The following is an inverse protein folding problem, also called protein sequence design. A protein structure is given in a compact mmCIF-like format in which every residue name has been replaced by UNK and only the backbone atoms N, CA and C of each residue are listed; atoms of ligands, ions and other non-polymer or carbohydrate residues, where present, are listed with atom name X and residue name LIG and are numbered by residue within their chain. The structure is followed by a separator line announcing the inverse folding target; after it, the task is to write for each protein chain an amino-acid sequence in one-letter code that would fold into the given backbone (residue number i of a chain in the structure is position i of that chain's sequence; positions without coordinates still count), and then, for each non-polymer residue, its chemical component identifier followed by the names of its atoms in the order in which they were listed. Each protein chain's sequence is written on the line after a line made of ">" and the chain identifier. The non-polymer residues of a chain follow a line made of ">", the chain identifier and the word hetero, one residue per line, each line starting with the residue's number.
data_IF_496492405915
#
_entry.id   IF_496492405915
#
_cell.length_a   1.000
_cell.length_b   1.000
_cell.length_c   1.000
_cell.angle_alpha   90.00
_cell.angle_beta   90.00
_cell.angle_gamma   90.00
#
_symmetry.space_group_name_H-M   'P 1'
#
loop_
_entity.id
_entity.type
_entity.pdbx_description
1 polymer ?
#
# COMPACT_ATOMS: atom_id res chain seq x y z
N UNK A 1 15.66 -61.14 -71.26
CA UNK A 1 14.62 -60.80 -69.98
C UNK A 1 14.75 -60.53 -68.35
N UNK A 2 16.02 -60.89 -68.10
CA UNK A 2 16.44 -61.15 -66.61
C UNK A 2 16.71 -59.09 -66.21
N UNK A 3 17.67 -58.99 -66.95
CA UNK A 3 18.20 -57.22 -66.80
C UNK A 3 16.96 -56.23 -66.15
N UNK A 4 15.75 -56.13 -67.71
CA UNK A 4 14.82 -55.63 -67.65
C UNK A 4 13.94 -55.74 -66.83
N UNK A 5 13.57 -56.88 -66.09
CA UNK A 5 12.74 -57.53 -64.64
C UNK A 5 13.61 -56.38 -63.37
N UNK A 6 14.71 -56.68 -63.21
CA UNK A 6 15.52 -56.15 -62.41
C UNK A 6 15.15 -54.68 -62.37
N UNK A 7 15.87 -54.46 -62.98
CA UNK A 7 15.53 -52.89 -63.39
C UNK A 7 14.13 -52.12 -62.75
N UNK A 8 12.95 -52.61 -63.17
CA UNK A 8 11.22 -52.67 -62.90
C UNK A 8 11.27 -52.81 -61.20
N UNK A 9 11.50 -54.14 -60.89
CA UNK A 9 12.05 -54.05 -59.57
C UNK A 9 12.21 -53.00 -58.66
N UNK A 10 13.85 -52.84 -59.01
CA UNK A 10 14.35 -51.57 -58.30
C UNK A 10 13.54 -50.31 -58.62
N UNK A 11 13.11 -49.54 -59.52
CA UNK A 11 12.22 -48.35 -59.91
C UNK A 11 11.06 -48.87 -59.01
N UNK A 12 10.59 -49.60 -58.71
CA UNK A 12 8.96 -50.33 -57.86
C UNK A 12 9.46 -49.88 -56.24
N UNK A 13 10.43 -50.63 -56.21
CA UNK A 13 10.73 -50.62 -54.39
C UNK A 13 11.50 -48.87 -54.42
N UNK A 14 12.27 -48.70 -55.14
CA UNK A 14 12.51 -46.51 -55.39
C UNK A 14 11.54 -45.99 -54.48
N UNK A 15 10.15 -46.27 -55.52
CA UNK A 15 8.71 -45.39 -55.62
C UNK A 15 8.29 -45.53 -54.10
N UNK A 16 8.14 -47.25 -53.89
CA UNK A 16 7.51 -47.28 -52.72
C UNK A 16 8.56 -47.10 -51.26
N UNK A 17 9.40 -46.64 -51.17
CA UNK A 17 10.19 -46.23 -50.21
C UNK A 17 10.31 -44.22 -49.71
N UNK A 18 9.77 -43.69 -50.99
CA UNK A 18 9.46 -42.32 -50.33
C UNK A 18 9.10 -42.17 -48.95
N UNK A 19 9.95 -41.37 -48.01
CA UNK A 19 9.53 -41.28 -46.29
C UNK A 19 7.98 -40.43 -46.59
N UNK A 20 7.07 -40.82 -46.42
CA UNK A 20 5.96 -40.02 -46.10
C UNK A 20 6.40 -38.85 -44.88
N UNK A 21 6.83 -37.64 -45.69
CA UNK A 21 7.01 -36.32 -44.54
C UNK A 21 5.93 -36.75 -43.64
N UNK A 22 6.28 -36.42 -42.58
CA UNK A 22 5.04 -36.32 -41.01
C UNK A 22 5.06 -34.38 -41.38
N UNK A 23 3.69 -33.78 -41.81
CA UNK A 23 3.90 -33.07 -41.83
C UNK A 23 3.12 -32.29 -40.37
N UNK A 24 4.10 -31.57 -39.83
CA UNK A 24 3.84 -31.24 -38.51
C UNK A 24 2.06 -30.21 -39.04
N UNK A 25 1.06 -30.93 -38.08
CA UNK A 25 -0.11 -30.26 -38.28
C UNK A 25 -0.04 -28.87 -37.29
N UNK A 26 0.11 -28.06 -37.67
CA UNK A 26 -0.39 -26.93 -36.83
C UNK A 26 -1.87 -27.03 -36.37
N UNK A 27 -2.31 -27.25 -35.26
CA UNK A 27 -3.88 -27.34 -34.90
C UNK A 27 -3.63 -25.85 -34.00
N UNK A 28 -4.67 -25.35 -34.88
CA UNK A 28 -5.10 -23.64 -34.32
C UNK A 28 -6.06 -24.14 -34.21
N UNK A 29 -6.57 -23.95 -32.45
CA UNK A 29 -7.75 -24.13 -32.16
C UNK A 29 -8.17 -22.87 -31.84
N UNK A 30 -9.27 -22.35 -32.52
CA UNK A 30 -9.71 -20.86 -32.10
C UNK A 30 -10.39 -20.61 -31.04
N UNK A 31 -10.78 -21.48 -30.26
CA UNK A 31 -11.58 -21.36 -29.20
C UNK A 31 -10.14 -21.84 -27.88
N UNK A 32 -9.67 -22.25 -28.12
CA UNK A 32 -7.94 -21.89 -26.98
C UNK A 32 -7.63 -20.33 -27.50
N UNK A 33 -7.09 -20.00 -28.25
CA UNK A 33 -6.80 -19.02 -28.84
C UNK A 33 -7.53 -17.74 -28.48
N UNK A 34 -8.86 -17.89 -28.16
CA UNK A 34 -9.61 -16.42 -27.86
C UNK A 34 -9.59 -16.72 -26.73
N UNK A 35 -9.76 -17.80 -25.71
CA UNK A 35 -9.56 -18.01 -24.42
C UNK A 35 -8.28 -17.63 -23.42
N UNK A 36 -7.17 -17.57 -24.24
CA UNK A 36 -5.76 -17.33 -24.24
C UNK A 36 -5.37 -16.17 -23.89
N UNK A 37 -6.54 -15.58 -25.26
CA UNK A 37 -6.63 -14.44 -25.79
C UNK A 37 -6.62 -13.07 -24.56
N UNK A 38 -8.25 -13.57 -24.26
CA UNK A 38 -8.54 -13.07 -23.55
C UNK A 38 -7.91 -13.20 -21.73
N UNK A 39 -7.62 -14.06 -21.20
CA UNK A 39 -6.54 -14.26 -20.34
C UNK A 39 -5.43 -13.52 -20.21
N UNK A 40 -4.72 -12.75 -21.55
CA UNK A 40 -3.33 -12.34 -21.72
C UNK A 40 -3.82 -11.04 -21.38
N UNK A 41 -5.37 -10.38 -22.19
CA UNK A 41 -6.06 -9.25 -22.06
C UNK A 41 -6.23 -8.68 -20.77
N UNK A 42 -6.60 -9.39 -19.88
CA UNK A 42 -7.14 -9.26 -18.67
C UNK A 42 -5.77 -9.78 -17.55
N UNK A 43 -4.35 -10.10 -17.75
CA UNK A 43 -3.42 -10.07 -17.04
C UNK A 43 -2.95 -8.56 -17.53
N UNK A 44 -2.60 -8.63 -18.78
CA UNK A 44 -2.20 -6.79 -19.36
C UNK A 44 -2.91 -5.86 -18.52
N UNK A 45 -4.25 -5.89 -18.48
CA UNK A 45 -5.00 -4.88 -17.48
C UNK A 45 -4.75 -4.84 -15.92
N UNK A 46 -4.57 -5.77 -15.41
CA UNK A 46 -4.39 -5.76 -14.03
C UNK A 46 -2.33 -5.70 -13.98
N UNK A 47 -1.74 -5.60 -15.03
CA UNK A 47 -0.21 -5.29 -14.52
C UNK A 47 -0.46 -3.88 -14.91
N UNK A 48 -1.24 -3.31 -15.59
CA UNK A 48 -1.40 -1.91 -15.68
C UNK A 48 -1.68 -1.07 -14.76
N UNK A 49 -2.79 -2.03 -13.89
CA UNK A 49 -3.47 -1.50 -12.82
C UNK A 49 -1.82 -1.81 -11.58
N UNK A 50 -1.17 -2.89 -11.59
CA UNK A 50 -0.41 -2.69 -11.04
C UNK A 50 0.83 -1.78 -10.85
N UNK A 51 1.48 -1.87 -12.36
CA UNK A 51 2.27 -0.91 -12.34
C UNK A 51 1.81 0.82 -11.75
N UNK A 52 0.76 0.97 -12.47
CA UNK A 52 -0.32 2.47 -11.97
C UNK A 52 0.08 2.36 -9.84
N UNK A 53 0.02 1.66 -9.73
CA UNK A 53 -0.06 1.18 -8.07
C UNK A 53 1.67 1.56 -7.68
N UNK A 54 2.63 0.42 -8.06
CA UNK A 54 4.17 0.87 -8.36
C UNK A 54 4.37 2.18 -7.92
N UNK A 55 4.24 3.07 -9.32
CA UNK A 55 4.18 4.08 -9.15
C UNK A 55 4.06 5.14 -8.07
N UNK A 56 2.64 5.18 -7.51
CA UNK A 56 2.06 5.54 -6.72
C UNK A 56 2.97 5.62 -5.33
N UNK A 57 2.97 4.31 -5.15
CA UNK A 57 3.97 3.76 -4.23
C UNK A 57 5.56 4.54 -4.33
N UNK A 58 5.86 4.37 -5.51
CA UNK A 58 7.51 5.25 -4.92
C UNK A 58 7.40 6.40 -4.87
N UNK A 59 6.39 7.19 -5.22
CA UNK A 59 6.06 8.37 -4.62
C UNK A 59 6.23 8.71 -3.10
N UNK A 60 4.99 7.33 -2.52
CA UNK A 60 4.82 7.63 -1.08
C UNK A 60 6.00 6.84 -0.37
N UNK A 61 7.10 6.25 -0.98
CA UNK A 61 8.89 6.19 -0.41
C UNK A 61 9.16 7.35 -0.38
N UNK A 62 9.16 8.35 -1.05
CA UNK A 62 9.52 9.42 -0.79
C UNK A 62 8.86 10.14 0.31
N UNK A 63 8.22 10.49 0.36
CA UNK A 63 7.21 10.82 1.59
C UNK A 63 7.86 10.29 3.08
N UNK A 64 8.12 8.31 2.54
CA UNK A 64 9.10 8.33 4.07
C UNK A 64 10.85 8.61 3.88
N UNK A 65 11.35 9.37 3.06
CA UNK A 65 12.41 10.36 3.14
C UNK A 65 12.43 11.60 3.90
N UNK A 66 10.86 12.08 3.88
CA UNK A 66 10.33 13.35 4.43
C UNK A 66 10.33 13.04 5.74
N UNK A 67 10.20 11.76 6.60
CA UNK A 67 10.11 11.62 7.51
C UNK A 67 11.40 12.09 8.74
N UNK A 68 12.52 11.95 8.00
CA UNK A 68 13.71 12.59 8.85
C UNK A 68 13.52 14.02 9.23
N UNK A 69 12.99 14.93 7.87
CA UNK A 69 12.51 15.91 8.24
C UNK A 69 11.40 16.50 8.88
N UNK A 70 10.22 15.96 9.45
CA UNK A 70 9.21 15.47 9.59
C UNK A 70 9.62 14.98 11.06
N UNK A 71 10.67 14.81 11.78
CA UNK A 71 10.82 13.99 13.32
C UNK A 71 11.95 15.32 13.67
N UNK A 72 12.67 16.35 12.69
CA UNK A 72 12.71 17.80 13.46
C UNK A 72 11.78 18.62 13.44
N UNK A 73 10.40 18.25 13.16
CA UNK A 73 9.50 19.03 12.88
C UNK A 73 9.04 18.92 14.46
N UNK A 74 8.54 17.78 14.47
CA UNK A 74 8.00 17.28 16.04
C UNK A 74 8.32 17.26 17.27
N UNK A 75 10.00 17.12 16.67
CA UNK A 75 10.96 17.21 17.94
C UNK A 75 10.76 19.18 18.51
N UNK A 76 10.41 19.63 17.28
CA UNK A 76 10.17 21.08 17.95
C UNK A 76 8.93 21.64 18.29
N UNK A 77 7.95 20.89 17.39
CA UNK A 77 6.83 20.62 18.50
C UNK A 77 6.68 20.30 19.52
N UNK A 78 7.27 18.97 20.01
CA UNK A 78 7.13 18.58 21.34
C UNK A 78 8.13 19.43 22.55
N UNK A 79 8.82 20.24 21.76
CA UNK A 79 9.97 21.24 22.74
C UNK A 79 8.96 22.54 22.69
N UNK A 80 7.73 22.96 21.97
CA UNK A 80 7.10 23.96 21.78
C UNK A 80 5.63 24.06 22.93
N UNK A 81 5.54 22.54 22.63
CA UNK A 81 4.53 22.23 23.95
C UNK A 81 5.54 22.23 25.28
N UNK A 82 6.46 22.04 25.71
CA UNK A 82 7.77 22.10 26.55
C UNK A 82 7.54 23.53 27.22
N UNK A 83 8.24 24.45 25.94
CA UNK A 83 9.16 25.72 26.29
C UNK A 83 8.11 27.00 26.40
N UNK A 84 6.55 27.01 26.88
CA UNK A 84 5.83 28.31 26.18
C UNK A 84 4.52 28.23 27.00
N UNK A 85 4.49 27.86 27.61
CA UNK A 85 2.79 28.58 28.75
C UNK A 85 2.95 28.97 30.17
N UNK A 86 3.35 30.50 29.42
CA UNK A 86 2.81 31.29 30.27
C UNK A 86 1.87 32.08 30.24
N UNK A 87 1.07 31.24 30.97
CA UNK A 87 -0.98 32.06 30.30
C UNK A 87 -1.75 30.16 30.68
N UNK A 88 -1.49 28.70 30.22
CA UNK A 88 -2.63 28.12 29.93
C UNK A 88 -1.60 27.16 31.50
N UNK A 89 -3.22 27.09 32.27
CA UNK A 89 -2.71 26.15 34.00
C UNK A 89 -3.13 24.86 33.18
N UNK A 90 -3.55 23.92 33.77
CA UNK A 90 -4.15 22.31 33.47
C UNK A 90 -3.92 22.24 32.41
N UNK A 91 -4.30 22.94 31.20
CA UNK A 91 -4.52 22.79 29.91
C UNK A 91 -3.26 22.09 29.06
N UNK A 92 -1.77 22.86 29.91
CA UNK A 92 -0.45 22.51 29.27
C UNK A 92 -1.10 21.27 29.73
N UNK A 93 -0.83 20.91 30.46
CA UNK A 93 -0.79 18.54 30.60
C UNK A 93 -1.02 18.19 29.76
N UNK A 94 -2.23 18.57 28.99
CA UNK A 94 -3.69 17.92 27.79
C UNK A 94 -2.63 18.12 26.27
N UNK A 95 -2.17 19.14 26.95
CA UNK A 95 -1.43 19.45 25.32
C UNK A 95 0.02 18.87 25.18
N UNK A 96 0.93 18.13 26.33
CA UNK A 96 1.93 17.40 26.41
C UNK A 96 1.61 16.23 26.29
N UNK A 97 0.11 15.69 26.26
CA UNK A 97 -0.63 13.88 25.98
C UNK A 97 -0.80 14.39 24.49
N UNK A 98 -1.20 15.09 23.78
CA UNK A 98 -1.05 14.93 22.73
C UNK A 98 0.32 15.21 21.77
N UNK A 99 1.18 16.05 22.49
CA UNK A 99 2.50 15.59 21.66
C UNK A 99 3.08 14.70 22.18
N UNK A 100 3.02 13.99 23.22
CA UNK A 100 3.39 12.34 23.23
C UNK A 100 2.72 11.31 22.62
N UNK A 101 1.81 11.44 22.47
CA UNK A 101 0.72 10.29 21.67
C UNK A 101 0.99 10.53 19.76
N UNK A 102 1.22 11.91 19.63
CA UNK A 102 2.07 12.06 18.24
C UNK A 102 3.32 11.85 17.86
N UNK A 103 4.12 11.89 19.38
CA UNK A 103 5.66 11.59 19.29
C UNK A 103 5.73 9.93 19.51
N UNK A 104 5.06 8.72 20.02
CA UNK A 104 4.70 7.82 20.40
C UNK A 104 4.52 7.10 18.64
N UNK A 105 3.47 7.19 17.99
CA UNK A 105 3.08 6.82 16.75
C UNK A 105 4.11 6.94 15.53
N UNK A 106 4.77 7.67 15.53
CA UNK A 106 5.84 8.48 15.02
C UNK A 106 7.34 7.82 14.95
N UNK A 107 7.18 7.38 16.43
CA UNK A 107 8.21 6.19 16.75
C UNK A 107 7.94 4.85 16.63
N UNK A 108 7.19 4.35 16.56
CA UNK A 108 6.62 3.16 16.22
C UNK A 108 6.42 2.83 14.62
N UNK A 109 5.92 3.53 14.54
CA UNK A 109 5.66 2.89 12.75
C UNK A 109 6.86 3.23 12.08
N UNK A 110 7.94 3.97 11.79
CA UNK A 110 8.99 3.44 11.24
C UNK A 110 9.31 1.45 11.38
N UNK A 111 9.50 0.96 13.11
CA UNK A 111 9.94 0.20 13.52
C UNK A 111 8.88 -1.23 12.77
N UNK A 112 7.59 -0.53 12.42
CA UNK A 112 6.48 -1.76 11.25
C UNK A 112 7.09 -1.23 10.30
N UNK A 113 7.23 -0.66 9.69
CA UNK A 113 7.95 -0.82 8.28
C UNK A 113 9.01 -1.24 8.22
N UNK A 114 10.22 -1.24 8.71
CA UNK A 114 11.30 -2.23 8.76
C UNK A 114 10.61 -3.94 9.12
N UNK A 115 9.82 -4.02 10.06
CA UNK A 115 9.17 -5.59 10.39
C UNK A 115 8.75 -5.82 9.30
N UNK A 116 7.73 -5.08 8.92
CA UNK A 116 6.95 -5.23 7.04
C UNK A 116 7.65 -5.42 6.11
N UNK A 117 8.71 -4.53 6.20
CA UNK A 117 10.24 -4.50 5.11
C UNK A 117 10.37 -6.08 5.59
N UNK A 118 11.18 -6.91 5.74
CA UNK A 118 11.66 -7.82 6.27
C UNK A 118 10.36 -9.09 6.30
N UNK A 119 9.43 -9.12 6.62
CA UNK A 119 8.25 -10.44 6.79
C UNK A 119 8.06 -10.78 4.95
N UNK A 120 7.90 -11.69 5.46
CA UNK A 120 7.52 -12.56 4.10
C UNK A 120 6.04 -12.77 3.68
N UNK A 121 4.95 -11.95 3.18
CA UNK A 121 3.75 -12.09 2.93
C UNK A 121 4.08 -10.98 1.88
N UNK A 122 2.32 -11.58 0.65
CA UNK A 122 2.01 -11.35 -0.59
C UNK A 122 1.36 -9.76 -0.04
N UNK A 123 1.27 -8.70 -1.17
CA UNK A 123 0.86 -7.35 -0.74
C UNK A 123 1.22 -6.50 -0.03
N UNK A 124 2.78 -6.72 0.59
CA UNK A 124 3.32 -5.92 1.34
C UNK A 124 3.83 -4.82 1.01
N UNK A 125 4.11 -3.99 -0.29
CA UNK A 125 3.85 -2.91 -0.63
C UNK A 125 2.43 -1.87 -0.33
N UNK A 126 1.04 -2.38 -0.67
CA UNK A 126 0.13 -1.79 0.21
C UNK A 126 0.22 -1.94 1.48
N UNK A 127 0.57 -2.83 2.53
CA UNK A 127 0.57 -2.69 3.88
C UNK A 127 1.63 -1.46 4.05
N UNK A 128 2.74 -1.35 3.04
CA UNK A 128 3.91 -0.11 3.70
C UNK A 128 3.26 0.94 3.55
N UNK A 129 2.28 1.15 2.29
CA UNK A 129 1.59 2.37 1.87
C UNK A 129 0.50 2.71 3.33
N UNK A 130 -0.42 1.58 3.46
CA UNK A 130 -0.82 1.83 4.85
C UNK A 130 -0.33 2.35 5.80
N UNK A 131 0.95 2.31 6.37
CA UNK A 131 1.58 2.21 7.76
C UNK A 131 1.71 3.93 6.83
N UNK A 132 2.09 4.26 5.85
CA UNK A 132 2.56 5.64 5.25
C UNK A 132 1.60 6.77 5.32
N UNK A 133 0.26 6.42 5.25
CA UNK A 133 -0.99 7.18 5.26
C UNK A 133 -1.35 7.37 6.63
N UNK A 134 -1.18 6.37 8.03
CA UNK A 134 -0.95 6.55 9.30
C UNK A 134 -0.19 7.91 9.51
N UNK A 135 1.42 7.99 9.50
CA UNK A 135 2.06 9.38 9.58
C UNK A 135 1.30 9.95 8.88
N UNK A 136 1.30 10.27 7.66
CA UNK A 136 0.58 11.46 6.93
C UNK A 136 -0.81 12.43 7.63
N UNK A 137 -1.62 11.21 8.02
CA UNK A 137 -2.81 10.98 8.98
C UNK A 137 -2.73 11.87 10.48
N UNK A 138 -1.50 11.27 11.15
CA UNK A 138 -1.04 12.05 12.32
C UNK A 138 -0.23 12.91 12.00
N UNK A 139 0.52 13.85 10.90
CA UNK A 139 1.49 14.99 10.64
C UNK A 139 0.54 15.79 10.10
N UNK A 140 -0.88 15.55 9.86
CA UNK A 140 -1.68 16.72 9.82
C UNK A 140 -2.31 16.96 10.41
N UNK A 141 -2.93 15.82 11.58
CA UNK A 141 -3.27 16.18 13.17
C UNK A 141 -2.78 17.01 13.79
N UNK A 142 -1.45 16.58 13.97
CA UNK A 142 -0.49 18.02 14.72
C UNK A 142 -0.37 19.01 14.11
N UNK A 143 0.18 18.80 13.04
CA UNK A 143 -0.19 20.52 12.27
C UNK A 143 -1.44 21.22 11.95
N UNK A 144 -2.46 20.68 12.36
CA UNK A 144 -3.93 21.50 13.39
C UNK A 144 -3.95 21.38 14.23
N UNK A 145 -3.36 20.82 15.53
CA UNK A 145 -2.50 20.67 16.46
C UNK A 145 -1.91 21.97 16.70
N UNK A 146 -1.21 22.31 16.34
CA UNK A 146 -0.01 23.27 16.17
C UNK A 146 -0.93 24.77 16.03
N UNK A 147 -1.31 24.86 15.11
CA UNK A 147 -2.19 26.13 14.23
C UNK A 147 -3.78 26.41 15.24
N UNK A 148 -4.21 25.23 16.49
CA UNK A 148 -5.20 26.14 17.46
C UNK A 148 -4.52 26.54 18.70
N UNK A 149 -3.09 25.55 19.13
CA UNK A 149 -2.10 26.17 20.35
C UNK A 149 -1.67 27.66 19.36
N UNK A 150 -1.19 28.03 18.87
CA UNK A 150 -0.47 28.98 18.66
C UNK A 150 -1.35 29.72 17.84
N UNK A 151 -3.02 29.75 17.95
CA UNK A 151 -3.73 30.95 17.48
C UNK A 151 -3.03 30.98 16.10
N UNK A 152 -4.19 30.51 15.20
CA UNK A 152 -3.52 30.46 13.67
C UNK A 152 -3.70 31.73 13.31
N UNK A 153 -2.49 32.62 12.47
CA UNK A 153 -2.78 34.08 11.92
C UNK A 153 -3.50 33.33 10.40
N UNK A 154 -4.61 33.99 10.43
CA UNK A 154 -5.33 34.12 9.34
C UNK A 154 -5.30 35.74 7.98
N UNK A 155 -4.56 35.07 7.22
CA UNK A 155 -3.90 35.84 6.21
C UNK A 155 -5.47 36.87 5.70
N UNK A 156 -5.56 38.19 5.92
CA UNK A 156 -6.49 38.70 4.93
C UNK A 156 -6.94 38.07 3.92
N UNK A 157 -8.40 37.66 3.99
CA UNK A 157 -8.95 37.50 2.36
C UNK A 157 -8.59 38.52 1.23
N UNK A 158 -8.23 39.55 1.87
CA UNK A 158 -8.47 41.13 1.04
C UNK A 158 -7.07 41.72 0.31
N UNK A 159 -6.47 40.13 0.39
CA UNK A 159 -5.22 40.60 -0.68
C UNK A 159 -4.95 41.31 -1.78
N UNK A 160 -5.25 42.45 -1.74
CA UNK A 160 -4.58 43.65 -3.64
C UNK A 160 -4.95 45.03 -3.47
N UNK A 161 -5.39 45.21 -2.19
CA UNK A 161 -6.47 46.95 -1.79
C UNK A 161 -5.39 47.53 -1.29
N UNK A 162 -4.81 48.51 -1.93
CA UNK A 162 -3.73 49.76 -1.53
C UNK A 162 -3.49 49.98 -0.35
N UNK A 163 -4.08 50.07 0.96
CA UNK A 163 -4.24 50.33 1.96
C UNK A 163 -4.46 49.88 3.23
N UNK A 164 -4.92 48.46 3.03
CA UNK A 164 -4.90 47.59 4.20
C UNK A 164 -3.15 47.63 4.55
N UNK A 165 -2.60 48.07 5.67
CA UNK A 165 -1.48 47.90 6.51
C UNK A 165 -1.47 45.74 6.59
N UNK A 166 -0.17 45.69 6.46
CA UNK A 166 -0.05 44.31 6.76
C UNK A 166 -0.13 43.94 8.09
N UNK A 167 -1.37 43.60 8.91
CA UNK A 167 -1.10 43.23 10.32
C UNK A 167 -1.94 41.76 10.12
N UNK A 168 -0.79 40.65 10.62
CA UNK A 168 -1.40 39.40 11.46
C UNK A 168 -2.41 40.03 12.31
N UNK A 169 -4.06 40.19 12.19
CA UNK A 169 -4.65 40.10 13.17
C UNK A 169 -4.08 40.23 14.74
N UNK A 170 -3.80 38.92 14.75
CA UNK A 170 -3.44 38.41 15.98
C UNK A 170 -4.44 37.65 17.04
N UNK A 171 -5.51 37.64 16.47
CA UNK A 171 -6.54 37.13 17.10
C UNK A 171 -7.00 35.96 16.73
N UNK A 172 -6.61 35.14 18.27
CA UNK A 172 -7.41 33.68 17.86
C UNK A 172 -9.12 34.22 17.50
N UNK A 173 -9.59 33.70 16.57
CA UNK A 173 -10.90 33.73 15.99
C UNK A 173 -11.67 32.48 17.32
N UNK A 174 -10.68 31.84 17.45
CA UNK A 174 -11.50 30.50 18.25
C UNK A 174 -11.40 30.86 19.52
N UNK A 175 -12.52 31.00 20.56
CA UNK A 175 -12.48 30.87 21.32
C UNK A 175 -12.18 29.90 21.76
N UNK A 176 -11.98 29.77 23.72
CA UNK A 176 -11.06 28.95 24.44
C UNK A 176 -11.53 27.58 24.66
N UNK A 177 -12.86 27.52 24.94
CA UNK A 177 -13.70 25.91 24.65
C UNK A 177 -13.78 25.23 23.30
N UNK A 178 -13.89 26.85 22.32
CA UNK A 178 -13.77 25.78 20.84
C UNK A 178 -12.60 25.42 20.61
N UNK A 179 -11.49 25.74 21.09
CA UNK A 179 -9.99 25.24 21.26
C UNK A 179 -9.76 24.21 21.88
N UNK A 180 -10.51 23.94 22.87
CA UNK A 180 -10.65 22.59 23.81
C UNK A 180 -10.80 21.48 22.94
N UNK A 181 -12.19 21.94 22.71
CA UNK A 181 -13.25 21.02 21.91
C UNK A 181 -12.12 20.48 20.49
N UNK A 182 -11.81 21.42 19.63
CA UNK A 182 -10.99 20.98 18.47
C UNK A 182 -9.36 20.16 19.12
N UNK A 183 -9.09 20.49 20.07
CA UNK A 183 -7.56 19.75 21.17
C UNK A 183 -8.31 18.65 21.40
N UNK A 184 -9.33 18.31 21.87
CA UNK A 184 -10.03 16.90 22.75
C UNK A 184 -10.28 15.82 21.33
N UNK A 185 -10.81 16.92 20.15
CA UNK A 185 -11.09 16.06 18.57
C UNK A 185 -9.46 15.33 18.33
N UNK A 186 -8.66 16.27 18.24
CA UNK A 186 -7.50 15.66 17.38
C UNK A 186 -6.80 14.76 18.71
N UNK A 187 -6.64 14.71 20.07
CA UNK A 187 -6.31 13.92 20.99
C UNK A 187 -7.00 12.33 20.81
N UNK A 188 -8.31 12.45 20.37
CA UNK A 188 -9.15 11.21 20.10
C UNK A 188 -8.37 10.80 19.13
N UNK A 189 -8.43 11.72 17.11
CA UNK A 189 -7.95 10.74 16.65
C UNK A 189 -6.56 10.56 16.32
N UNK A 190 -5.66 11.05 16.85
CA UNK A 190 -4.65 10.41 17.62
C UNK A 190 -4.75 9.14 18.52
N UNK A 191 -5.10 9.37 19.20
CA UNK A 191 -5.41 8.18 20.23
C UNK A 191 -5.79 6.71 19.47
N UNK A 192 -6.87 6.86 18.90
CA UNK A 192 -7.49 5.67 17.54
C UNK A 192 -6.07 5.24 16.92
N UNK A 193 -5.63 6.45 16.39
CA UNK A 193 -3.91 6.02 15.63
C UNK A 193 -2.69 5.06 16.48
N UNK A 194 -2.88 6.05 17.25
CA UNK A 194 -1.82 4.79 18.31
C UNK A 194 -2.27 3.84 18.91
N UNK A 195 -3.33 3.26 19.17
CA UNK A 195 -3.81 1.93 19.66
C UNK A 195 -3.75 1.07 18.21
N UNK A 196 -4.06 1.50 16.95
CA UNK A 196 -3.83 1.08 16.05
C UNK A 196 -2.20 0.42 15.69
N UNK A 197 -1.58 1.50 16.11
CA UNK A 197 0.06 1.04 15.71
C UNK A 197 0.62 0.12 16.65
N UNK A 198 0.23 0.52 18.14
CA UNK A 198 0.66 0.05 19.53
C UNK A 198 0.36 -1.93 18.99
N UNK A 199 -1.53 -1.96 18.24
CA UNK A 199 -1.59 -3.14 18.32
C UNK A 199 -0.97 -4.14 16.80
N UNK A 200 -0.48 -2.99 15.88
CA UNK A 200 0.48 -3.87 15.02
C UNK A 200 1.71 -3.33 15.27
N UNK A 201 2.40 -3.31 16.46
CA UNK A 201 3.27 -3.44 16.98
C UNK A 201 3.85 -4.92 17.88
N UNK A 202 2.95 -5.14 18.55
CA UNK A 202 2.58 -6.50 19.27
C UNK A 202 2.50 -7.88 18.40
N UNK A 203 1.36 -7.18 17.27
CA UNK A 203 1.51 -8.20 15.78
C UNK A 203 2.45 -8.82 15.71
N UNK A 204 3.62 -7.90 15.16
CA UNK A 204 4.79 -7.59 14.42
C UNK A 204 5.36 -8.38 15.53
N UNK A 205 5.49 -8.27 16.77
CA UNK A 205 6.31 -9.10 17.98
C UNK A 205 6.09 -10.28 17.97
N UNK A 206 4.74 -10.82 18.50
CA UNK A 206 4.39 -11.97 19.02
C UNK A 206 3.36 -12.74 18.38
N UNK A 207 2.86 -12.47 16.84
CA UNK A 207 1.93 -12.89 15.66
C UNK A 207 3.01 -13.53 14.82
N UNK A 208 1.84 -14.17 13.89
CA UNK A 208 2.55 -14.41 12.16
C UNK A 208 2.54 -13.29 11.66
N UNK A 209 3.07 -13.65 10.53
CA UNK A 209 3.25 -12.50 9.13
C UNK A 209 1.92 -12.15 8.67
N UNK A 210 0.97 -13.34 8.67
CA UNK A 210 -0.29 -13.25 8.00
C UNK A 210 -1.01 -12.57 8.61
N UNK A 211 -1.16 -12.60 10.32
CA UNK A 211 -1.92 -11.97 11.11
C UNK A 211 -1.53 -10.33 11.50
N UNK A 212 -0.39 -10.08 11.22
CA UNK A 212 -0.02 -8.81 10.58
C UNK A 212 -0.19 -8.05 9.20
N UNK A 213 -0.30 -9.02 8.60
CA UNK A 213 -0.90 -8.55 7.27
C UNK A 213 -2.44 -7.87 7.58
N UNK A 214 -3.10 -9.15 7.93
CA UNK A 214 -4.66 -8.61 8.32
C UNK A 214 -4.86 -7.28 8.95
N UNK A 215 -3.89 -7.33 10.05
CA UNK A 215 -4.05 -5.97 10.78
C UNK A 215 -3.91 -4.72 9.85
N UNK A 216 -2.87 -4.81 9.34
CA UNK A 216 -2.55 -3.62 8.23
C UNK A 216 -3.54 -3.45 6.89
N UNK A 217 -3.83 -4.68 6.57
CA UNK A 217 -4.76 -4.52 5.43
C UNK A 217 -5.50 -5.28 4.80
N UNK A 218 -6.79 -5.57 6.08
CA UNK A 218 -7.67 -6.53 6.01
C UNK A 218 -8.38 -7.12 4.79
N UNK A 219 -8.37 -5.82 3.72
CA UNK A 219 -9.22 -5.83 2.21
C UNK A 219 -8.08 -7.17 1.14
N UNK A 220 -6.67 -6.46 1.74
CA UNK A 220 -5.79 -7.22 0.48
C UNK A 220 -5.28 -8.62 0.88
N UNK A 221 -5.82 -8.65 2.55
CA UNK A 221 -5.52 -10.05 3.21
C UNK A 221 -6.65 -10.60 2.79
N UNK A 222 -7.84 -10.71 2.76
CA UNK A 222 -8.98 -11.09 2.44
C UNK A 222 -9.39 -11.76 0.75
N UNK A 223 -8.38 -10.75 -0.05
CA UNK A 223 -8.52 -10.88 -1.33
C UNK A 223 -7.27 -11.99 -1.79
N UNK A 224 -6.22 -12.02 -1.03
CA UNK A 224 -5.49 -13.24 -1.44
C UNK A 224 -5.60 -14.35 -0.74
N UNK A 225 -6.48 -14.53 0.45
CA UNK A 225 -7.11 -15.92 0.79
C UNK A 225 -8.33 -16.47 -0.41
N UNK A 226 -8.87 -15.54 -0.66
CA UNK A 226 -9.94 -16.07 -1.46
C UNK A 226 -9.54 -16.63 -2.60
N UNK A 227 -8.42 -15.57 -3.29
CA UNK A 227 -7.41 -16.23 -4.31
C UNK A 227 -6.41 -17.60 -4.27
N UNK A 228 -6.22 -17.09 -3.14
CA UNK A 228 -5.30 -18.86 -3.04
C UNK A 228 -6.30 -20.20 -2.48
N UNK A 229 -7.14 -19.64 -2.19
CA UNK A 229 -8.72 -20.79 -1.88
C UNK A 229 -9.49 -21.72 -3.64
N UNK A 230 -9.50 -20.35 -4.33
CA UNK A 230 -9.91 -20.49 -5.53
C UNK A 230 -8.74 -21.32 -6.53
N UNK A 231 -7.59 -21.30 -6.52
CA UNK A 231 -6.39 -21.42 -6.66
C UNK A 231 -6.89 -23.28 -6.37
N UNK A 232 -5.99 -23.29 -4.74
CA UNK A 232 -6.42 -24.92 -4.22
C UNK A 232 -7.48 -25.61 -4.61
N UNK A 233 -8.63 -24.96 -5.03
CA UNK A 233 -9.95 -25.70 -5.65
C UNK A 233 -9.59 -26.00 -6.97
N UNK A 234 -9.46 -25.23 -7.79
CA UNK A 234 -8.62 -25.86 -9.16
C UNK A 234 -7.96 -26.29 -9.45
N UNK A 235 -6.65 -27.42 -8.70
CA UNK A 235 -5.89 -27.99 -8.71
C UNK A 235 -6.01 -29.22 -8.03
N UNK A 236 -6.93 -29.33 -7.03
CA UNK A 236 -7.65 -30.30 -6.23
C UNK A 236 -8.69 -31.05 -7.31
N UNK A 237 -9.15 -30.18 -8.43
CA UNK A 237 -10.13 -30.54 -9.36
C UNK A 237 -9.24 -30.77 -10.15
N UNK A 238 -8.12 -29.89 -11.11
CA UNK A 238 -7.17 -31.07 -11.68
C UNK A 238 -6.86 -32.42 -11.44
N UNK A 239 -5.98 -32.20 -10.32
CA UNK A 239 -5.67 -34.00 -9.83
C UNK A 239 -6.69 -34.65 -9.86
N UNK A 240 -8.13 -34.60 -9.08
CA UNK A 240 -9.22 -35.62 -9.31
C UNK A 240 -9.32 -36.00 -10.98
N UNK A 241 -9.24 -35.20 -12.39
CA UNK A 241 -9.49 -35.48 -13.38
C UNK A 241 -8.36 -36.10 -14.07
N UNK A 242 -7.01 -35.96 -13.70
CA UNK A 242 -5.60 -36.73 -13.80
C UNK A 242 -6.43 -38.20 -12.95
N UNK A 243 -6.24 -38.30 -11.93
CA UNK A 243 -6.44 -39.84 -10.92
C UNK A 243 -7.93 -40.10 -11.76
N UNK A 244 -8.90 -40.22 -12.47
CA UNK A 244 -9.57 -40.37 -13.27
C UNK A 244 -9.04 -41.15 -14.49
N UNK A 245 -8.29 -40.78 -14.88
CA UNK A 245 -7.55 -41.07 -16.38
C UNK A 245 -6.62 -42.54 -16.08
N UNK A 246 -6.57 -42.95 -15.03
CA UNK A 246 -5.80 -44.63 -15.23
C UNK A 246 -6.73 -45.10 -14.12
#
# INVERSE_FOLDING_TARGET
>A
MGKLKNILLGTFLFAASVPTFAGWRIVIDRNCITTVGANLASQKLIEGQHNQRLDSIASKKQKVELYTVSMATIKELYKLSMENISGFGTESLYYKGIGSCAFDILKDVPELIETVGRAKFTNKLLCLNELGNLVAETQQLVGDFVNIVNNARVQNPLKGEATAERKSDGYNLLDRYERLTLANRIYTDLTKIRYKVEGMMLMAQYATADDLFFAIDPEGWANVVTMKNRVGSLVQSWNGLVASNY
#
